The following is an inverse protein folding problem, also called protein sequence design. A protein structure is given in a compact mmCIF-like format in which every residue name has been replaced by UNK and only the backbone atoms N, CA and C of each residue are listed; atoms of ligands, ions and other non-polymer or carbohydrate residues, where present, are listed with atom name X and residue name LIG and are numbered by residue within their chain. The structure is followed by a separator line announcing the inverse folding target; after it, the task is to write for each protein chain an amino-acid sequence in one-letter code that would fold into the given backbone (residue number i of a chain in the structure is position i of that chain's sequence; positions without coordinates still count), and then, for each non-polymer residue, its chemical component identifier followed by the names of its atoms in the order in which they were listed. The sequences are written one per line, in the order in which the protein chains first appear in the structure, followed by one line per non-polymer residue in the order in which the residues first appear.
data_IF_307952835952
#
_entry.id   IF_307952835952
#
_cell.length_a   1.000
_cell.length_b   1.000
_cell.length_c   1.000
_cell.angle_alpha   90.00
_cell.angle_beta   90.00
_cell.angle_gamma   90.00
#
_symmetry.space_group_name_H-M   'P 1'
#
loop_
_entity.id
_entity.type
_entity.pdbx_description
1 polymer ?
#
# COMPACT_ATOMS: atom_id res chain seq x y z
N UNK A 1 -7.06 -1.84 21.69
CA UNK A 1 -8.47 -0.93 20.70
C UNK A 1 -9.16 -2.16 19.78
N UNK A 2 -10.49 -2.30 20.04
CA UNK A 2 -11.10 -3.42 19.00
C UNK A 2 -10.28 -2.86 17.36
N UNK A 3 -10.35 -3.79 16.59
CA UNK A 3 -10.52 -3.00 15.21
C UNK A 3 -10.85 -2.20 14.34
N UNK A 4 -12.21 -2.38 14.46
CA UNK A 4 -13.36 -1.64 14.10
C UNK A 4 -13.20 -0.14 14.63
N UNK A 5 -12.86 0.13 15.78
CA UNK A 5 -13.00 1.35 16.43
C UNK A 5 -11.90 2.26 16.33
N UNK A 6 -10.26 0.98 15.86
CA UNK A 6 -9.26 1.78 14.93
C UNK A 6 -9.56 2.30 13.48
N UNK A 7 -10.17 1.62 13.10
CA UNK A 7 -10.32 2.07 11.85
C UNK A 7 -11.35 2.96 11.72
N UNK A 8 -12.52 3.53 12.35
CA UNK A 8 -13.21 4.34 12.46
C UNK A 8 -12.85 5.07 12.89
N UNK A 9 -11.80 5.63 14.00
CA UNK A 9 -10.74 6.96 14.25
C UNK A 9 -10.06 7.03 13.89
N UNK A 10 -9.39 6.17 12.87
CA UNK A 10 -8.19 6.56 11.75
C UNK A 10 -9.24 7.11 10.27
N UNK A 11 -10.38 6.71 9.84
CA UNK A 11 -11.28 7.40 9.03
C UNK A 11 -11.45 8.55 9.52
N UNK A 12 -11.75 9.21 10.95
CA UNK A 12 -12.03 10.73 11.35
C UNK A 12 -10.80 11.31 11.10
N UNK A 13 -9.44 11.16 10.91
CA UNK A 13 -8.61 11.89 10.49
C UNK A 13 -7.73 12.09 12.04
N UNK A 14 -7.78 10.69 12.87
CA UNK A 14 -7.31 10.66 14.39
C UNK A 14 -6.07 9.99 13.80
N UNK A 15 -4.58 11.13 13.96
CA UNK A 15 -3.65 10.38 13.37
C UNK A 15 -2.91 9.46 14.02
N UNK A 16 -2.67 9.61 15.41
CA UNK A 16 -2.48 8.14 16.33
C UNK A 16 -3.63 6.68 15.94
N UNK A 17 -5.01 7.20 15.69
CA UNK A 17 -5.05 5.59 15.28
C UNK A 17 -4.69 5.12 14.04
N UNK A 18 -4.47 5.93 13.03
CA UNK A 18 -3.96 5.78 11.68
C UNK A 18 -2.42 5.31 12.09
N UNK A 19 -1.92 5.92 12.83
CA UNK A 19 -0.33 5.63 13.06
C UNK A 19 -0.51 4.06 13.78
N UNK A 20 -1.47 3.54 14.63
CA UNK A 20 -1.65 2.27 15.60
C UNK A 20 -2.45 1.21 14.65
N UNK A 21 -2.48 1.90 13.23
CA UNK A 21 -3.35 1.03 12.08
C UNK A 21 -2.33 0.38 11.46
N UNK A 22 -1.69 1.73 10.95
CA UNK A 22 -0.22 1.50 9.97
C UNK A 22 0.96 0.20 10.66
N UNK A 23 0.93 0.42 11.77
CA UNK A 23 1.97 -0.54 12.63
C UNK A 23 1.40 -1.83 12.61
N UNK A 24 0.63 -1.99 12.92
CA UNK A 24 0.10 -3.38 12.49
C UNK A 24 0.26 -3.98 11.16
N UNK A 25 -0.04 -3.30 9.69
CA UNK A 25 0.43 -3.53 8.75
C UNK A 25 1.68 -3.40 7.86
N UNK A 26 2.91 -2.70 8.78
CA UNK A 26 4.20 -3.00 8.07
C UNK A 26 4.94 -4.13 7.59
N UNK A 27 4.07 -5.72 8.67
CA UNK A 27 5.02 -6.65 8.06
C UNK A 27 4.52 -6.98 6.15
N UNK A 28 2.87 -6.69 5.67
CA UNK A 28 2.64 -6.77 5.15
C UNK A 28 3.47 -5.69 4.01
N UNK A 29 3.39 -4.24 4.40
CA UNK A 29 4.19 -3.24 3.74
C UNK A 29 5.26 -3.83 2.90
N UNK A 30 6.03 -4.26 4.19
CA UNK A 30 7.66 -4.46 3.49
C UNK A 30 7.47 -5.90 2.92
N UNK A 31 6.94 -6.86 3.20
CA UNK A 31 6.94 -8.01 2.05
C UNK A 31 6.13 -7.71 0.33
N UNK A 32 5.68 -6.63 0.70
CA UNK A 32 5.24 -6.42 -1.14
C UNK A 32 6.25 -5.32 -1.52
N UNK A 33 6.90 -4.39 -0.86
CA UNK A 33 7.93 -3.60 -1.11
C UNK A 33 9.48 -4.24 -1.88
N UNK A 34 9.21 -5.54 -1.16
CA UNK A 34 10.54 -6.84 -1.18
C UNK A 34 10.21 -7.52 -2.92
N UNK A 35 8.81 -7.57 -2.81
CA UNK A 35 8.38 -8.24 -4.26
C UNK A 35 9.25 -7.11 -5.23
N UNK A 36 8.98 -6.03 -5.23
CA UNK A 36 9.08 -5.08 -6.49
C UNK A 36 10.42 -4.59 -6.37
N UNK A 37 11.25 -5.20 -5.47
CA UNK A 37 12.72 -4.64 -5.22
C UNK A 37 13.01 -5.12 -6.40
N UNK A 38 12.61 -6.82 -6.42
CA UNK A 38 13.41 -8.19 -7.20
C UNK A 38 12.79 -7.57 -9.00
N UNK A 39 12.13 -6.53 -9.43
CA UNK A 39 11.79 -6.10 -10.60
C UNK A 39 12.57 -4.51 -10.73
N UNK A 40 13.87 -4.23 -10.04
CA UNK A 40 14.07 -3.09 -10.00
C UNK A 40 14.31 -1.99 -9.50
N UNK A 41 12.83 -1.72 -9.00
CA UNK A 41 12.47 -0.96 -8.36
C UNK A 41 13.22 -0.98 -6.80
N UNK A 42 13.46 0.74 -6.51
CA UNK A 42 14.04 1.21 -5.11
C UNK A 42 12.90 0.70 -3.78
N UNK A 43 13.40 -0.17 -3.02
CA UNK A 43 12.99 -0.33 -1.51
C UNK A 43 12.28 0.27 -1.11
N UNK A 44 13.03 1.49 -0.76
CA UNK A 44 12.07 2.94 0.40
C UNK A 44 11.36 3.20 -1.01
N UNK A 45 11.35 3.45 -2.08
CA UNK A 45 10.24 4.39 -2.76
C UNK A 45 8.92 3.10 -2.81
N UNK A 46 9.25 2.12 -3.02
CA UNK A 46 8.15 1.10 -3.16
C UNK A 46 7.14 1.10 -1.91
N UNK A 47 7.79 0.87 -0.74
CA UNK A 47 7.67 1.23 0.97
C UNK A 47 6.86 2.03 1.23
N UNK A 48 7.30 3.47 0.72
CA UNK A 48 6.99 4.62 0.81
C UNK A 48 5.19 4.74 -0.16
N UNK A 49 5.67 4.13 -1.06
CA UNK A 49 4.09 4.09 -2.03
C UNK A 49 2.83 3.23 -1.65
N UNK A 50 3.72 1.92 -0.84
CA UNK A 50 2.55 1.08 -0.56
C UNK A 50 1.87 1.57 0.87
N UNK A 51 2.75 2.50 1.40
CA UNK A 51 2.30 3.17 2.91
C UNK A 51 0.76 4.40 2.64
N UNK A 52 1.19 4.96 1.09
CA UNK A 52 0.35 6.04 0.92
C UNK A 52 -1.09 5.01 0.18
N UNK A 53 -0.52 4.19 -0.60
CA UNK A 53 -1.69 3.22 -0.81
C UNK A 53 -2.25 2.68 0.22
N UNK A 54 -2.10 2.20 1.71
CA UNK A 54 -2.33 1.74 2.90
C UNK A 54 -3.20 3.12 3.47
N UNK A 55 -3.05 4.37 3.18
CA UNK A 55 -3.92 5.30 4.08
C UNK A 55 -5.04 5.57 2.91
N UNK A 56 -4.63 5.96 1.97
CA UNK A 56 -5.89 6.37 0.73
C UNK A 56 -6.96 4.85 0.93
N UNK A 57 -6.21 3.64 1.48
CA UNK A 57 -7.10 2.31 1.40
C UNK A 57 -8.48 2.27 2.48
N UNK A 58 -7.22 2.93 3.56
CA UNK A 58 -8.36 2.91 5.29
C UNK A 58 -9.56 3.92 4.90
N UNK A 59 -9.30 5.36 3.87
CA UNK A 59 -10.26 6.10 3.97
C UNK A 59 -11.53 5.84 3.03
N UNK A 60 -10.69 5.06 1.80
CA UNK A 60 -11.79 4.30 1.04
C UNK A 60 -12.18 2.84 1.73
N UNK A 61 -12.10 2.33 3.01
CA UNK A 61 -12.98 1.21 3.10
C UNK A 61 -13.78 1.25 3.14
N UNK A 62 -14.53 0.52 3.04
CA UNK A 62 -16.32 0.30 2.91
C UNK A 62 -16.47 -1.50 3.55
N UNK A 63 -16.95 -1.73 5.13
CA UNK A 63 -17.33 -2.66 5.09
C UNK A 63 -18.22 -3.44 4.71
N UNK A 64 -17.88 -4.46 3.41
CA UNK A 64 -18.62 -5.30 2.66
C UNK A 64 -18.25 -6.44 2.65
N UNK A 65 -18.89 -8.02 3.78
CA UNK A 65 -18.80 -9.13 3.47
C UNK A 65 -19.18 -9.51 2.17
N UNK A 66 -18.57 -10.90 1.53
CA UNK A 66 -17.82 -11.16 2.93
C UNK A 66 -16.16 -10.66 3.03
N UNK A 67 -16.07 -9.77 2.70
CA UNK A 67 -14.35 -9.19 2.17
C UNK A 67 -14.37 -8.42 3.75
N UNK A 68 -12.82 -8.97 4.53
CA UNK A 68 -12.04 -8.43 5.84
C UNK A 68 -11.74 -6.95 5.60
N UNK A 69 -11.23 -6.48 6.28
CA UNK A 69 -10.31 -5.51 6.50
C UNK A 69 -8.80 -5.85 5.84
N UNK A 70 -8.14 -6.71 6.08
CA UNK A 70 -7.17 -6.97 5.93
C UNK A 70 -7.01 -7.37 4.26
N UNK A 71 -8.39 -7.86 3.89
CA UNK A 71 -8.50 -9.02 2.37
C UNK A 71 -8.60 -7.62 1.40
N UNK A 72 -9.43 -6.32 1.77
CA UNK A 72 -9.59 -5.42 0.91
C UNK A 72 -8.06 -5.02 1.23
N UNK A 73 -7.48 -4.47 2.42
CA UNK A 73 -6.02 -3.70 2.09
C UNK A 73 -5.02 -4.39 1.16
N UNK A 74 -5.22 -5.75 1.27
CA UNK A 74 -4.50 -6.48 0.72
C UNK A 74 -4.23 -5.94 -0.99
N UNK A 75 -5.90 -6.31 -1.30
CA UNK A 75 -6.00 -6.35 -2.60
C UNK A 75 -5.53 -4.70 -3.29
N UNK A 76 -6.12 -3.85 -2.32
CA UNK A 76 -5.59 -2.15 -2.86
C UNK A 76 -4.13 -2.28 -2.94
N UNK A 77 -3.32 -2.41 -2.26
CA UNK A 77 -2.10 -2.65 -2.03
C UNK A 77 -1.18 -2.87 -3.38
N UNK A 78 -1.90 -4.48 -3.40
CA UNK A 78 -1.31 -5.54 -4.57
C UNK A 78 -1.54 -4.49 -6.02
N UNK A 79 -3.01 -3.94 -6.25
CA UNK A 79 -3.35 -3.40 -7.37
C UNK A 79 -2.47 -1.97 -7.75
N UNK A 80 -2.09 -1.36 -6.31
CA UNK A 80 -1.51 -0.39 -6.13
C UNK A 80 0.11 -0.64 -6.83
N UNK A 81 0.14 -1.05 -6.24
CA UNK A 81 1.70 -1.39 -6.20
C UNK A 81 2.15 -1.58 -7.73
N UNK A 82 1.27 -2.48 -8.65
CA UNK A 82 1.43 -3.34 -9.92
C UNK A 82 0.99 -2.00 -10.99
N UNK A 83 0.15 -1.26 -10.58
CA UNK A 83 0.12 0.20 -11.68
C UNK A 83 1.22 1.12 -11.16
N UNK A 84 2.22 1.32 -10.10
CA UNK A 84 3.15 1.95 -9.46
C UNK A 84 3.97 1.59 -10.74
N UNK A 85 4.51 0.11 -10.36
CA UNK A 85 5.29 -0.50 -11.29
C UNK A 85 5.38 -0.13 -12.71
N UNK A 86 4.33 -0.60 -13.15
CA UNK A 86 4.16 -0.45 -14.73
C UNK A 86 4.40 1.62 -14.92
N UNK A 87 3.75 2.38 -14.11
CA UNK A 87 4.71 3.47 -14.74
C UNK A 87 5.67 3.96 -14.53
N UNK A 88 6.42 3.39 -13.30
CA UNK A 88 8.26 3.34 -13.52
C UNK A 88 8.78 2.72 -14.77
N UNK A 89 8.57 1.82 -14.95
CA UNK A 89 8.84 0.32 -15.53
C UNK A 89 8.94 1.22 -17.38
N UNK A 90 7.88 1.90 -17.74
CA UNK A 90 7.37 2.73 -18.53
C UNK A 90 8.45 4.04 -18.61
N UNK A 91 8.38 4.34 -17.59
CA UNK A 91 9.57 5.96 -17.63
C UNK A 91 10.66 5.56 -17.98
N UNK A 92 11.29 4.34 -17.14
CA UNK A 92 12.50 3.97 -17.74
C UNK A 92 13.03 3.50 -18.86
N UNK A 93 11.73 3.08 -19.53
CA UNK A 93 12.43 2.89 -20.95
C UNK A 93 12.23 3.90 -21.60
N UNK A 94 11.41 5.04 -21.49
CA UNK A 94 11.09 6.17 -21.85
C UNK A 94 12.89 7.05 -21.50
N UNK A 95 13.60 6.72 -20.09
CA UNK A 95 14.96 7.42 -20.17
C UNK A 95 15.75 6.75 -20.84
N UNK A 96 15.86 5.64 -20.76
CA UNK A 96 16.96 4.49 -21.33
C UNK A 96 16.28 3.30 -22.64
N UNK A 97 15.90 4.17 -23.92
CA UNK A 97 15.35 3.22 -24.78
C UNK A 97 16.41 2.42 -25.60
N UNK A 98 17.73 1.73 -25.03
CA UNK A 98 18.70 1.22 -25.96
C UNK A 98 19.03 0.20 -24.69
N UNK A 99 18.55 -0.18 -23.48
CA UNK A 99 19.10 -1.24 -22.76
C UNK A 99 18.06 -2.72 -22.83
N UNK A 100 18.45 -3.29 -23.41
CA UNK A 100 17.97 -4.70 -23.88
C UNK A 100 18.94 -5.58 -23.87
#
# INVERSE_FOLDING_TARGET
MELKELITRAKQKNVKAMEELFNQFIPLLKSRAKRYSKYGLEYDDVFQQAALLFIIAVYDYKEIPPTTFAGYMRKRIDWGLWVYYRKESINDYIKNPFII
#
